data_IF_402891784838
#
_entry.id   IF_402891784838
#
_cell.length_a   1.000
_cell.length_b   1.000
_cell.length_c   1.000
_cell.angle_alpha   90.00
_cell.angle_beta   90.00
_cell.angle_gamma   90.00
#
_symmetry.space_group_name_H-M   'P 1'
#
loop_
_entity.id
_entity.type
_entity.pdbx_description
1 polymer ?
#
# COMPACT_ATOMS: atom_id res chain seq x y z
N UNK A 1 14.69 67.89 -59.34
CA UNK A 1 15.45 67.28 -60.90
C UNK A 1 14.61 65.77 -61.08
N UNK A 2 13.75 65.52 -62.07
CA UNK A 2 13.31 64.38 -62.39
C UNK A 2 14.13 64.62 -64.02
N UNK A 3 14.10 63.81 -65.31
CA UNK A 3 15.15 63.51 -66.13
C UNK A 3 16.09 63.37 -66.86
N UNK A 4 16.83 62.63 -66.78
CA UNK A 4 17.49 61.60 -68.03
C UNK A 4 17.43 60.14 -68.39
N UNK A 5 16.18 59.51 -68.48
CA UNK A 5 16.25 58.29 -68.98
C UNK A 5 14.97 58.71 -70.27
N UNK A 6 15.97 58.34 -71.66
CA UNK A 6 15.43 57.89 -72.66
C UNK A 6 15.99 58.19 -74.21
N UNK A 7 17.04 57.34 -74.00
CA UNK A 7 17.65 57.14 -75.24
C UNK A 7 18.25 55.47 -75.38
N UNK A 8 17.78 54.48 -74.76
CA UNK A 8 18.34 53.23 -74.58
C UNK A 8 17.51 52.78 -75.56
N UNK A 9 18.46 51.65 -76.56
CA UNK A 9 18.58 50.68 -77.73
C UNK A 9 17.65 50.18 -77.53
N UNK A 10 16.44 49.88 -77.75
CA UNK A 10 15.21 48.89 -77.73
C UNK A 10 15.56 47.31 -77.59
N UNK A 11 17.16 47.45 -78.05
CA UNK A 11 18.08 45.85 -77.46
C UNK A 11 18.10 45.68 -76.57
N UNK A 12 19.78 47.13 -75.31
CA UNK A 12 19.70 46.94 -74.61
C UNK A 12 18.38 47.46 -73.46
N UNK A 13 16.91 47.28 -73.41
CA UNK A 13 16.46 47.48 -72.86
C UNK A 13 15.87 46.10 -72.57
N UNK A 14 15.76 45.26 -73.77
CA UNK A 14 14.93 43.83 -73.57
C UNK A 14 16.38 43.21 -72.60
N UNK A 15 17.60 43.10 -72.82
CA UNK A 15 18.49 42.33 -72.08
C UNK A 15 18.26 43.12 -70.79
N UNK A 16 18.54 44.19 -70.32
CA UNK A 16 18.16 44.66 -68.64
C UNK A 16 17.18 44.26 -68.42
N UNK A 17 16.07 43.84 -69.02
CA UNK A 17 14.83 43.52 -68.30
C UNK A 17 14.83 41.54 -68.47
N UNK A 18 16.01 40.71 -68.76
CA UNK A 18 15.97 39.74 -68.90
C UNK A 18 17.04 39.52 -67.77
N UNK A 19 17.94 40.24 -67.58
CA UNK A 19 19.00 40.30 -66.55
C UNK A 19 18.41 40.15 -65.40
N UNK A 20 17.17 41.34 -65.24
CA UNK A 20 16.59 41.46 -63.86
C UNK A 20 15.82 40.51 -63.36
N UNK A 21 15.23 39.64 -64.18
CA UNK A 21 13.77 38.15 -64.40
C UNK A 21 14.90 37.44 -63.62
N UNK A 22 15.83 37.25 -64.24
CA UNK A 22 17.34 36.24 -63.96
C UNK A 22 17.75 36.36 -62.75
N UNK A 23 17.57 37.60 -62.36
CA UNK A 23 17.93 38.13 -60.56
C UNK A 23 16.73 37.62 -59.45
N UNK A 24 15.70 37.91 -60.02
CA UNK A 24 14.53 37.93 -59.48
C UNK A 24 14.36 36.22 -58.74
N UNK A 25 14.87 35.41 -60.09
CA UNK A 25 14.28 34.02 -59.72
C UNK A 25 15.34 33.22 -58.94
N UNK A 26 16.49 33.97 -59.23
CA UNK A 26 17.79 33.35 -57.81
C UNK A 26 17.63 33.98 -56.97
N UNK A 27 17.10 34.69 -56.22
CA UNK A 27 16.64 35.10 -55.25
C UNK A 27 15.30 34.85 -54.47
N UNK A 28 14.10 34.35 -55.47
CA UNK A 28 13.21 33.85 -55.42
C UNK A 28 13.37 32.09 -54.80
N UNK A 29 14.64 31.87 -55.60
CA UNK A 29 15.02 30.06 -55.58
C UNK A 29 15.63 29.78 -54.18
N UNK A 30 16.58 30.90 -53.53
CA UNK A 30 17.51 31.17 -52.44
C UNK A 30 16.46 31.40 -51.57
N UNK A 31 15.31 31.86 -51.25
CA UNK A 31 14.85 32.40 -50.23
C UNK A 31 13.35 31.20 -50.13
N UNK A 32 13.04 30.00 -51.33
CA UNK A 32 12.11 29.10 -51.22
C UNK A 32 12.83 27.93 -50.54
N UNK A 33 14.09 27.84 -51.08
CA UNK A 33 14.78 26.69 -50.36
C UNK A 33 15.57 26.63 -49.03
N UNK A 34 15.58 27.86 -48.72
CA UNK A 34 16.09 28.06 -47.38
C UNK A 34 15.09 28.68 -45.86
N UNK A 35 14.01 27.59 -45.85
CA UNK A 35 13.52 28.15 -44.07
C UNK A 35 14.43 27.42 -43.19
N UNK A 36 15.36 26.18 -43.42
CA UNK A 36 15.60 25.60 -42.78
C UNK A 36 17.22 25.87 -42.29
N UNK A 37 17.54 26.63 -42.39
CA UNK A 37 19.32 27.51 -42.11
C UNK A 37 18.94 28.11 -40.25
N UNK A 38 17.87 27.51 -39.96
CA UNK A 38 18.38 28.14 -37.76
C UNK A 38 17.45 26.29 -37.17
N UNK A 39 18.17 25.69 -36.96
CA UNK A 39 18.98 25.67 -35.50
C UNK A 39 19.45 24.12 -35.48
N UNK A 40 20.46 23.58 -35.22
CA UNK A 40 20.94 22.76 -35.31
C UNK A 40 21.12 21.92 -34.10
N UNK A 41 21.07 22.97 -33.20
CA UNK A 41 20.68 22.85 -31.47
C UNK A 41 19.70 22.13 -31.16
N UNK A 42 18.27 22.83 -31.70
CA UNK A 42 16.89 22.15 -31.14
C UNK A 42 16.46 20.37 -31.34
N UNK A 43 16.96 19.97 -32.62
CA UNK A 43 16.98 18.85 -32.98
C UNK A 43 17.36 17.61 -32.08
N UNK A 44 19.15 18.12 -32.24
CA UNK A 44 20.07 17.21 -31.28
C UNK A 44 19.67 17.08 -30.13
N UNK A 45 19.03 18.56 -29.03
CA UNK A 45 18.84 18.00 -28.17
C UNK A 45 17.11 17.70 -27.56
N UNK A 46 16.63 17.32 -28.42
CA UNK A 46 15.07 16.82 -28.59
C UNK A 46 15.45 15.53 -28.43
N UNK A 47 16.22 14.82 -29.18
CA UNK A 47 16.59 13.39 -29.23
C UNK A 47 17.69 12.78 -28.06
N UNK A 48 18.15 14.10 -27.67
CA UNK A 48 18.89 13.81 -26.65
C UNK A 48 18.26 13.23 -25.38
N UNK A 49 16.97 14.41 -25.18
CA UNK A 49 16.17 14.38 -24.19
C UNK A 49 15.39 12.81 -24.25
N UNK A 50 14.57 12.94 -25.24
CA UNK A 50 14.02 11.09 -26.16
C UNK A 50 14.49 9.98 -25.76
N UNK A 51 16.00 9.90 -25.80
CA UNK A 51 16.96 8.69 -25.44
C UNK A 51 17.19 8.81 -23.82
N UNK A 52 17.26 9.96 -23.02
CA UNK A 52 17.39 9.60 -21.43
C UNK A 52 16.09 9.57 -20.73
N UNK A 53 14.63 9.89 -21.47
CA UNK A 53 13.82 9.53 -21.06
C UNK A 53 13.16 7.81 -21.59
N UNK A 54 13.53 7.74 -22.33
CA UNK A 54 13.88 6.16 -22.99
C UNK A 54 14.34 5.19 -22.20
N UNK A 55 15.95 5.93 -21.80
CA UNK A 55 16.58 5.21 -20.74
C UNK A 55 16.28 4.92 -19.22
N UNK A 56 15.83 5.96 -18.99
CA UNK A 56 14.82 5.91 -17.63
C UNK A 56 13.76 5.05 -17.56
N UNK A 57 12.69 4.99 -18.44
CA UNK A 57 11.44 4.48 -18.68
C UNK A 57 11.84 2.64 -18.33
N UNK A 58 12.64 2.55 -19.62
CA UNK A 58 13.70 1.06 -19.29
C UNK A 58 13.88 0.54 -18.11
N UNK A 59 14.81 1.28 -17.70
CA UNK A 59 15.28 1.16 -16.15
C UNK A 59 14.42 1.04 -14.98
N UNK A 60 12.84 1.57 -15.44
CA UNK A 60 12.25 1.35 -14.21
C UNK A 60 11.02 -0.04 -14.88
N UNK A 61 11.08 -0.01 -16.37
CA UNK A 61 10.52 -1.56 -16.57
C UNK A 61 11.03 -2.44 -16.10
N UNK A 62 12.57 -2.75 -16.46
CA UNK A 62 13.46 -4.08 -16.04
C UNK A 62 13.03 -4.15 -14.51
N UNK A 63 13.08 -3.16 -13.99
CA UNK A 63 12.79 -3.79 -11.97
C UNK A 63 11.15 -3.63 -11.75
N UNK A 64 10.16 -4.35 -12.88
CA UNK A 64 8.89 -4.26 -12.98
C UNK A 64 8.86 -5.59 -12.40
N UNK A 65 9.29 -6.34 -12.89
CA UNK A 65 9.19 -8.23 -12.16
C UNK A 65 9.82 -7.93 -10.77
N UNK A 66 10.70 -7.12 -10.21
CA UNK A 66 11.40 -6.93 -9.09
C UNK A 66 10.23 -6.42 -8.45
N UNK A 67 9.76 -5.94 -8.55
CA UNK A 67 8.47 -4.75 -7.84
C UNK A 67 7.24 -5.96 -7.47
N UNK A 68 6.59 -6.30 -8.79
CA UNK A 68 5.90 -6.97 -8.90
C UNK A 68 6.15 -8.07 -8.14
N UNK A 69 7.00 -9.23 -7.74
CA UNK A 69 7.57 -10.17 -6.91
C UNK A 69 7.75 -9.84 -5.46
N UNK A 70 8.35 -8.40 -5.17
CA UNK A 70 8.17 -7.52 -3.74
C UNK A 70 6.65 -7.32 -3.37
N UNK A 71 6.04 -6.90 -4.23
CA UNK A 71 4.41 -6.87 -3.53
C UNK A 71 3.70 -7.73 -3.70
N UNK A 72 3.92 -9.43 -3.83
CA UNK A 72 3.09 -10.27 -4.16
C UNK A 72 3.97 -10.53 -2.82
N UNK A 73 5.13 -11.10 -2.30
CA UNK A 73 5.27 -11.62 -1.24
C UNK A 73 5.05 -10.29 0.08
N UNK A 74 4.97 -9.24 -0.14
CA UNK A 74 4.20 -8.63 0.89
C UNK A 74 2.85 -8.59 1.02
N UNK A 75 2.17 -8.86 -0.01
CA UNK A 75 1.01 -9.30 0.05
C UNK A 75 0.33 -10.68 0.99
N UNK A 76 1.34 -11.50 0.17
CA UNK A 76 1.30 -13.08 0.68
C UNK A 76 1.35 -12.77 2.48
N UNK A 77 2.56 -11.89 2.60
CA UNK A 77 3.25 -11.82 4.55
C UNK A 77 1.63 -11.50 4.85
N UNK A 78 1.61 -10.09 4.27
CA UNK A 78 0.27 -9.46 5.09
C UNK A 78 -1.51 -10.60 5.03
N UNK A 79 -1.29 -11.40 4.02
CA UNK A 79 -2.76 -11.92 4.02
C UNK A 79 -2.46 -13.13 5.27
N UNK A 80 -1.31 -13.70 5.39
CA UNK A 80 -0.51 -14.50 6.45
C UNK A 80 -1.26 -14.07 7.38
N UNK A 81 -0.41 -13.25 8.04
CA UNK A 81 -0.61 -12.39 9.06
C UNK A 81 -2.29 -12.23 9.88
N UNK A 82 -2.77 -11.65 8.03
CA UNK A 82 -4.21 -11.24 8.58
C UNK A 82 -5.01 -12.66 9.19
N UNK A 83 -4.80 -13.92 8.87
CA UNK A 83 -5.50 -15.04 9.20
C UNK A 83 -5.49 -15.15 10.71
N UNK A 84 -3.99 -14.76 11.49
CA UNK A 84 -3.84 -14.79 12.67
C UNK A 84 -4.45 -13.59 13.74
N UNK A 85 -5.10 -12.93 13.22
CA UNK A 85 -6.05 -11.94 13.83
C UNK A 85 -6.99 -12.40 14.44
N UNK A 86 -7.63 -11.65 15.27
CA UNK A 86 -8.92 -12.08 16.21
C UNK A 86 -10.04 -11.82 15.25
N UNK A 87 -10.80 -12.39 14.78
CA UNK A 87 -11.68 -11.84 14.15
C UNK A 87 -13.72 -11.72 14.34
N UNK A 88 -14.13 -10.68 14.39
CA UNK A 88 -15.10 -10.62 15.35
C UNK A 88 -16.20 -9.57 14.53
N UNK A 89 -17.46 -9.59 14.88
CA UNK A 89 -18.34 -8.64 14.62
C UNK A 89 -18.47 -7.75 15.44
N UNK A 90 -18.17 -7.44 16.80
CA UNK A 90 -18.11 -6.54 17.70
C UNK A 90 -16.85 -6.02 18.48
N UNK A 91 -16.58 -5.51 19.03
CA UNK A 91 -15.34 -4.90 20.47
C UNK A 91 -15.26 -5.89 21.02
N UNK A 92 -16.31 -5.89 21.46
CA UNK A 92 -16.76 -6.64 22.97
C UNK A 92 -16.53 -8.36 22.62
N UNK A 93 -16.68 -8.76 21.46
CA UNK A 93 -16.92 -10.12 21.33
C UNK A 93 -15.19 -10.78 20.65
N UNK A 94 -14.77 -9.21 20.26
CA UNK A 94 -13.35 -9.53 19.94
C UNK A 94 -12.44 -9.97 21.51
N UNK A 95 -12.53 -9.03 22.56
CA UNK A 95 -11.55 -9.35 23.97
C UNK A 95 -12.15 -10.14 24.34
N UNK A 96 -13.28 -10.82 24.41
CA UNK A 96 -14.19 -12.14 25.02
C UNK A 96 -12.71 -13.17 24.46
N UNK A 97 -12.79 -12.84 23.14
CA UNK A 97 -12.02 -14.03 22.02
C UNK A 97 -10.53 -14.30 22.65
N UNK A 98 -10.06 -12.69 22.38
CA UNK A 98 -9.04 -12.84 22.97
C UNK A 98 -8.76 -13.54 24.77
N UNK A 99 -9.78 -13.17 25.97
CA UNK A 99 -9.85 -13.63 27.42
C UNK A 99 -9.48 -15.03 27.07
N UNK A 100 -10.32 -15.81 26.08
CA UNK A 100 -10.78 -17.15 26.19
C UNK A 100 -9.43 -17.82 25.46
N UNK A 101 -8.80 -17.29 24.11
CA UNK A 101 -7.41 -17.47 23.87
C UNK A 101 -6.67 -17.75 24.65
N UNK A 102 -6.64 -16.68 25.58
CA UNK A 102 -5.26 -16.55 26.96
C UNK A 102 -6.17 -17.67 27.70
N UNK A 103 -6.83 -17.84 28.44
CA UNK A 103 -7.31 -18.60 29.26
C UNK A 103 -6.78 -20.37 29.12
N UNK A 104 -6.91 -20.76 27.43
CA UNK A 104 -6.87 -21.61 27.15
C UNK A 104 -5.33 -21.93 26.51
N UNK A 105 -4.66 -20.90 26.62
CA UNK A 105 -3.16 -21.42 26.74
C UNK A 105 -2.86 -21.16 27.77
N UNK A 106 -3.17 -20.53 29.19
CA UNK A 106 -2.25 -20.64 30.39
C UNK A 106 -2.74 -22.00 30.51
N UNK A 107 -4.38 -22.53 30.64
CA UNK A 107 -4.78 -23.93 31.33
C UNK A 107 -3.36 -25.32 30.34
N UNK A 108 -2.77 -24.75 29.22
CA UNK A 108 -2.09 -25.53 28.37
C UNK A 108 -0.66 -25.86 28.64
N UNK A 109 -0.67 -24.77 29.83
CA UNK A 109 0.89 -24.12 30.20
C UNK A 109 0.67 -24.51 32.00
N UNK A 110 -0.36 -25.34 32.62
CA UNK A 110 -0.66 -26.02 33.50
C UNK A 110 -0.75 -24.29 34.48
N UNK A 111 -1.56 -23.50 34.05
CA UNK A 111 -1.69 -21.86 34.94
C UNK A 111 -2.83 -21.95 34.84
N UNK A 112 -3.64 -20.96 36.45
CA UNK A 112 -4.75 -20.93 36.06
C UNK A 112 -5.03 -19.36 36.65
N UNK A 113 -5.69 -18.82 35.80
CA UNK A 113 -6.03 -17.68 35.73
C UNK A 113 -7.39 -16.67 36.59
N UNK A 114 -6.60 -16.55 37.39
CA UNK A 114 -7.66 -15.76 39.23
C UNK A 114 -7.98 -14.28 38.52
N UNK A 115 -7.58 -13.56 38.12
CA UNK A 115 -8.59 -12.48 37.01
C UNK A 115 -8.20 -12.34 35.61
N UNK A 116 -9.34 -12.21 35.07
CA UNK A 116 -9.36 -11.49 33.59
C UNK A 116 -10.17 -10.57 33.36
N UNK A 117 -9.68 -8.95 32.60
CA UNK A 117 -10.40 -8.52 32.45
C UNK A 117 -10.10 -7.65 31.07
N UNK A 118 -11.12 -7.01 30.20
CA UNK A 118 -11.29 -6.15 29.01
C UNK A 118 -10.22 -5.09 29.44
N UNK A 119 -9.53 -4.39 28.22
CA UNK A 119 -9.59 -2.87 28.42
C UNK A 119 -9.90 -2.42 27.59
N UNK A 120 -9.77 -1.27 27.14
CA UNK A 120 -10.39 -0.27 26.26
C UNK A 120 -9.57 -0.61 25.18
N UNK A 121 -10.30 -0.60 23.85
CA UNK A 121 -10.05 -0.87 22.50
C UNK A 121 -9.28 0.47 22.12
N UNK A 122 -8.49 0.18 21.35
CA UNK A 122 -7.83 1.02 20.27
C UNK A 122 -8.19 0.89 18.67
N UNK A 123 -8.41 2.10 18.20
CA UNK A 123 -9.03 1.65 16.54
C UNK A 123 -7.27 2.52 15.51
N UNK A 124 -6.69 1.09 15.08
CA UNK A 124 -5.80 1.54 14.46
C UNK A 124 -6.28 2.16 12.78
N UNK A 125 -7.62 0.93 11.95
CA UNK A 125 -7.53 1.74 10.69
C UNK A 125 -9.16 1.84 10.60
N UNK A 126 -10.10 2.50 9.95
CA UNK A 126 -11.34 2.51 9.87
C UNK A 126 -11.42 1.55 8.52
N UNK A 127 -10.80 1.48 7.64
CA UNK A 127 -10.79 0.22 6.72
C UNK A 127 -9.75 -0.13 6.07
N UNK A 128 -9.25 -1.60 6.08
CA UNK A 128 -9.98 -2.49 6.92
C UNK A 128 -10.49 -1.67 8.28
N UNK A 129 -11.45 -2.07 9.53
CA UNK A 129 -11.86 -1.86 10.29
C UNK A 129 -10.76 -2.80 11.47
N UNK A 130 -9.40 -2.31 11.39
CA UNK A 130 -8.88 -3.09 12.36
C UNK A 130 -8.59 -2.52 13.81
N UNK A 131 -8.70 -3.20 15.55
CA UNK A 131 -8.45 -2.24 16.47
C UNK A 131 -7.58 -3.58 17.22
N UNK A 132 -6.77 -2.59 17.96
CA UNK A 132 -6.09 -3.46 19.25
C UNK A 132 -6.83 -3.53 20.52
N UNK A 133 -6.53 -4.90 20.75
CA UNK A 133 -7.73 -5.69 21.67
C UNK A 133 -6.82 -5.40 22.91
N UNK A 134 -7.45 -5.52 24.07
CA UNK A 134 -6.43 -5.33 25.29
C UNK A 134 -7.05 -6.72 26.65
N UNK A 135 -6.54 -7.35 27.00
CA UNK A 135 -6.84 -8.28 28.54
C UNK A 135 -5.76 -8.23 29.32
N UNK A 136 -6.29 -8.37 30.43
CA UNK A 136 -5.00 -7.88 31.75
C UNK A 136 -5.31 -9.13 32.58
N UNK A 137 -4.11 -9.96 32.55
CA UNK A 137 -4.71 -11.26 33.16
C UNK A 137 -3.70 -11.39 34.29
N UNK A 138 -4.39 -11.90 35.74
CA UNK A 138 -3.70 -11.96 36.88
C UNK A 138 -3.66 -13.53 36.97
N UNK A 139 -2.39 -13.83 37.65
CA UNK A 139 -2.07 -15.58 37.95
C UNK A 139 -1.71 -15.07 39.41
N UNK A 140 -1.85 -15.78 40.08
CA UNK A 140 -1.73 -16.33 41.89
C UNK A 140 -0.87 -17.61 42.01
N UNK A 141 -0.50 -17.51 42.76
CA UNK A 141 0.36 -18.95 43.19
C UNK A 141 1.02 -19.22 42.09
N UNK A 142 1.44 -19.21 42.07
CA UNK A 142 2.53 -20.16 40.34
C UNK A 142 3.75 -21.10 41.42
N UNK A 143 3.51 -22.13 41.54
CA UNK A 143 4.10 -22.91 42.19
C UNK A 143 5.26 -23.33 41.48
N UNK A 144 6.20 -22.65 39.78
CA UNK A 144 7.45 -23.21 39.30
C UNK A 144 6.82 -22.29 38.18
N UNK A 145 8.29 -21.10 37.81
CA UNK A 145 8.16 -19.87 37.46
C UNK A 145 8.30 -20.67 36.04
N UNK A 146 8.77 -22.04 35.81
CA UNK A 146 9.23 -22.59 34.60
C UNK A 146 7.58 -22.98 33.44
N UNK A 147 6.35 -22.25 34.71
CA UNK A 147 5.37 -22.81 34.28
C UNK A 147 4.84 -21.18 33.43
N UNK A 148 5.41 -20.15 33.86
CA UNK A 148 5.10 -18.97 33.38
C UNK A 148 6.07 -19.12 32.46
N UNK A 149 7.38 -18.73 32.26
CA UNK A 149 7.86 -19.19 31.19
C UNK A 149 7.15 -20.08 30.14
N UNK A 150 6.99 -21.39 30.15
CA UNK A 150 6.11 -21.74 29.36
C UNK A 150 4.64 -21.50 28.81
N UNK A 151 4.08 -20.87 29.10
CA UNK A 151 3.29 -19.72 29.43
C UNK A 151 2.86 -18.70 28.37
N UNK A 152 4.00 -17.42 28.56
CA UNK A 152 4.72 -16.39 28.10
C UNK A 152 5.28 -16.89 26.69
N UNK A 153 5.99 -18.11 26.08
CA UNK A 153 6.62 -18.83 24.89
C UNK A 153 5.21 -19.04 24.45
N UNK A 154 4.16 -19.84 24.90
CA UNK A 154 3.30 -20.25 23.88
C UNK A 154 1.99 -18.90 23.95
N UNK A 155 2.35 -18.26 24.54
CA UNK A 155 1.57 -16.94 24.09
C UNK A 155 2.23 -16.21 22.57
N UNK A 156 3.08 -16.36 22.42
CA UNK A 156 4.43 -15.30 21.76
C UNK A 156 4.51 -15.93 20.62
N UNK A 157 4.66 -17.79 20.49
CA UNK A 157 4.94 -18.33 19.47
C UNK A 157 4.36 -19.47 18.94
N UNK A 158 3.10 -19.66 19.58
CA UNK A 158 2.26 -20.97 19.08
C UNK A 158 1.25 -20.23 17.92
N UNK A 159 1.67 -19.67 17.14
CA UNK A 159 1.51 -19.21 15.92
C UNK A 159 -0.27 -19.26 15.60
N UNK A 160 -1.15 -19.64 16.10
CA UNK A 160 -2.39 -19.71 15.93
C UNK A 160 -3.21 -18.17 15.89
N UNK A 161 -2.67 -17.74 16.71
CA UNK A 161 -3.12 -16.12 16.88
C UNK A 161 -1.43 -15.08 17.78
N UNK A 162 -1.98 -13.52 16.89
CA UNK A 162 -1.17 -13.21 17.11
C UNK A 162 -1.87 -12.40 18.61
N UNK A 163 -0.88 -12.92 19.16
CA UNK A 163 -0.82 -11.93 20.77
C UNK A 163 0.53 -11.64 21.47
N UNK A 164 0.29 -10.34 21.82
CA UNK A 164 1.60 -9.87 22.09
C UNK A 164 1.88 -9.35 23.66
N UNK A 165 2.87 -9.46 24.54
CA UNK A 165 3.14 -8.67 25.90
C UNK A 165 3.30 -7.66 25.63
N UNK A 166 2.21 -6.79 26.58
CA UNK A 166 2.40 -5.12 26.65
C UNK A 166 3.33 -5.06 28.03
N UNK A 167 3.11 -5.32 29.05
CA UNK A 167 3.04 -5.23 30.48
C UNK A 167 3.73 -6.61 31.08
N UNK A 168 4.70 -6.75 31.73
CA UNK A 168 4.52 -7.86 32.77
C UNK A 168 5.60 -7.61 34.08
N UNK A 169 4.35 -7.39 35.06
CA UNK A 169 4.44 -7.92 36.39
C UNK A 169 4.75 -8.86 37.23
N UNK A 170 5.75 -9.63 37.59
CA UNK A 170 6.06 -10.39 39.04
C UNK A 170 6.73 -10.14 40.04
N UNK A 171 5.63 -10.43 40.81
CA UNK A 171 5.95 -10.45 42.06
C UNK A 171 6.20 -11.74 42.97
N UNK A 172 7.19 -11.52 43.84
CA UNK A 172 7.44 -13.21 45.02
C UNK A 172 6.65 -12.78 45.93
N UNK A 173 5.29 -13.84 46.63
CA UNK A 173 4.90 -13.56 47.34
C UNK A 173 5.49 -14.71 48.91
N UNK A 174 6.69 -14.14 48.94
CA UNK A 174 7.58 -13.90 50.09
C UNK A 174 8.73 -14.62 49.80
N UNK A 175 9.68 -15.12 50.91
CA UNK A 175 11.33 -15.15 51.11
C UNK A 175 11.47 -16.45 51.55
N UNK A 176 10.48 -17.09 51.49
CA UNK A 176 10.39 -18.43 52.23
C UNK A 176 10.43 -19.53 50.27
N UNK A 177 10.61 -20.41 50.40
CA UNK A 177 11.07 -21.60 49.35
C UNK A 177 9.63 -22.02 48.78
N UNK A 178 8.61 -22.01 49.60
CA UNK A 178 7.14 -22.61 49.44
C UNK A 178 6.45 -21.87 49.29
N UNK A 179 6.92 -19.89 48.96
CA UNK A 179 5.46 -19.39 48.35
C UNK A 179 5.62 -19.45 46.95
N UNK A 180 4.47 -18.85 46.26
CA UNK A 180 4.47 -19.38 44.36
C UNK A 180 4.96 -17.78 44.13
N UNK A 181 4.96 -17.44 42.75
CA UNK A 181 5.17 -16.29 42.28
C UNK A 181 3.66 -15.51 41.95
N UNK A 182 3.24 -14.49 41.55
CA UNK A 182 2.12 -14.10 41.21
C UNK A 182 2.97 -13.06 40.26
N UNK A 183 1.72 -13.15 39.04
CA UNK A 183 2.06 -12.55 37.51
C UNK A 183 1.09 -12.06 37.14
N UNK A 184 1.30 -10.56 37.08
CA UNK A 184 0.19 -9.79 36.34
C UNK A 184 0.59 -9.22 35.28
N UNK A 185 -0.27 -9.79 33.79
CA UNK A 185 0.42 -9.39 32.46
C UNK A 185 -0.64 -8.67 31.68
N UNK A 186 -0.61 -8.09 30.83
CA UNK A 186 -1.12 -7.10 29.97
C UNK A 186 -0.95 -7.66 28.69
N UNK A 187 -2.02 -7.98 28.27
CA UNK A 187 -1.33 -8.45 26.81
C UNK A 187 -2.74 -7.78 25.94
N UNK A 188 -2.22 -7.79 24.29
CA UNK A 188 -3.04 -7.31 23.36
C UNK A 188 -2.68 -8.17 22.04
N UNK A 189 -3.92 -7.83 21.53
CA UNK A 189 -4.08 -8.62 20.22
C UNK A 189 -4.61 -7.64 18.54
N UNK A 190 -3.97 -8.25 17.61
CA UNK A 190 -4.80 -7.00 16.41
C UNK A 190 -6.30 -8.09 16.65
N UNK A 191 -6.95 -7.75 15.81
CA UNK A 191 -8.76 -7.84 15.81
C UNK A 191 -8.99 -7.22 14.67
N UNK A 192 -9.76 -7.66 13.58
CA UNK A 192 -10.48 -7.38 12.49
C UNK A 192 -11.97 -7.50 12.86
N UNK A 193 -12.82 -6.01 13.06
CA UNK A 193 -13.94 -6.33 12.63
C UNK A 193 -14.83 -6.54 11.35
N UNK A 194 -15.44 -7.94 11.37
CA UNK A 194 -16.15 -8.48 9.63
C UNK A 194 -17.20 -7.43 9.73
N UNK A 195 -17.32 -6.62 8.86
CA UNK A 195 -18.03 -5.99 8.33
C UNK A 195 -19.38 -6.92 8.16
N UNK A 196 -20.41 -7.05 8.82
CA UNK A 196 -21.70 -7.69 8.12
C UNK A 196 -22.17 -7.53 6.39
N UNK A 197 -21.92 -8.32 5.54
CA UNK A 197 -22.43 -8.10 4.01
C UNK A 197 -23.45 -8.12 4.44
N UNK A 198 -24.27 -7.71 4.56
CA UNK A 198 -26.15 -7.51 4.92
C UNK A 198 -26.39 -8.23 3.16
N UNK A 199 -26.55 -9.88 3.32
CA UNK A 199 -27.19 -10.81 2.32
C UNK A 199 -28.57 -10.56 2.92
N UNK A 200 -29.01 -8.99 1.75
CA UNK A 200 -30.54 -9.19 1.73
C UNK A 200 -30.73 -9.84 0.56
N UNK A 201 -31.16 -11.47 1.44
CA UNK A 201 -32.34 -12.23 0.76
C UNK A 201 -33.51 -11.80 1.23
N UNK A 202 -33.86 -10.71 0.43
CA UNK A 202 -35.10 -10.13 0.63
C UNK A 202 -35.70 -10.58 -0.60
N UNK A 203 -37.20 -11.45 -0.16
CA UNK A 203 -37.85 -12.04 -1.06
C UNK A 203 -37.78 -11.38 -2.73
N UNK A 204 -38.01 -12.64 -2.94
CA UNK A 204 -38.55 -12.75 -4.65
C UNK A 204 -39.87 -13.32 -3.71
N UNK A 205 -41.39 -12.73 -4.10
CA UNK A 205 -42.16 -13.26 -4.16
C UNK A 205 -42.43 -14.95 -5.04
N UNK A 206 -43.21 -15.72 -4.93
CA UNK A 206 -43.22 -17.00 -5.66
C UNK A 206 -44.34 -16.68 -6.77
N UNK A 207 -43.39 -16.90 -7.84
CA UNK A 207 -43.97 -16.58 -9.14
C UNK A 207 -45.89 -17.27 -9.05
N UNK A 208 -46.55 -16.23 -9.23
CA UNK A 208 -48.21 -16.71 -9.44
C UNK A 208 -48.22 -17.45 -11.06
N UNK A 209 -48.40 -18.72 -10.40
CA UNK A 209 -48.30 -19.41 -11.55
C UNK A 209 -50.05 -18.92 -12.65
N UNK A 210 -50.11 -18.32 -13.77
CA UNK A 210 -50.77 -17.97 -14.67
C UNK A 210 -51.53 -19.17 -15.37
N UNK A 211 -52.57 -19.26 -14.86
CA UNK A 211 -54.02 -19.80 -15.24
C UNK A 211 -54.85 -19.70 -16.22
N UNK A 212 -54.66 -20.38 -17.22
CA UNK A 212 -55.82 -19.78 -18.87
C UNK A 212 -54.96 -20.41 -19.94
N UNK A 213 -55.61 -20.43 -20.60
CA UNK A 213 -56.89 -21.35 -20.83
C UNK A 213 -57.01 -22.12 -22.27
#
# INVERSE_FOLDING_TARGET
MRTSLNKLSKRTVVFLSITVVLIIIIICDQLSFNPFQSKPGSLNDKIALKKELFIKYNAVISDKDLYEKQLMKLKNTYSSFETKFIRSTTEDLAQAKLQDYIKSVARKSGLMISRSSAQKVEIINEKPHLMLVYARVQINEIDKIKRLQKFLHNIEYNNEKLVFVDDLKIKSTGFTTTKGVSATIKLFAIAMLETKVLKNTAGLPPAIGITGG
#
